data_IF_147227565573
#
_entry.id   IF_147227565573
#
_cell.length_a   1.000
_cell.length_b   1.000
_cell.length_c   1.000
_cell.angle_alpha   90.00
_cell.angle_beta   90.00
_cell.angle_gamma   90.00
#
_symmetry.space_group_name_H-M   'P 1'
#
loop_
_entity.id
_entity.type
_entity.pdbx_description
1 polymer ?
#
# COMPACT_ATOMS: atom_id res chain seq x y z
N UNK A 1 8.53 5.67 14.78
CA UNK A 1 6.92 6.19 15.14
C UNK A 1 6.99 6.88 13.98
N UNK A 2 5.39 6.89 13.19
CA UNK A 2 5.46 7.76 11.90
C UNK A 2 5.18 9.48 12.68
N UNK A 3 5.48 10.78 11.69
CA UNK A 3 5.79 11.79 12.42
C UNK A 3 4.18 12.50 11.70
N UNK A 4 3.82 11.45 11.14
CA UNK A 4 2.39 12.03 10.27
C UNK A 4 0.94 11.24 11.19
N UNK A 5 0.08 11.63 11.43
CA UNK A 5 -1.46 11.61 11.72
C UNK A 5 -2.16 10.42 10.83
N UNK A 6 -2.00 9.18 11.56
CA UNK A 6 -2.90 7.97 10.23
C UNK A 6 -3.87 8.02 10.81
N UNK A 7 -4.57 7.70 9.65
CA UNK A 7 -6.00 7.47 9.83
C UNK A 7 -6.02 6.30 9.98
N UNK A 8 -7.21 5.74 11.04
CA UNK A 8 -7.83 4.53 11.28
C UNK A 8 -8.57 4.05 10.14
N UNK A 9 -9.21 2.68 10.15
CA UNK A 9 -9.58 1.73 9.53
C UNK A 9 -10.73 2.44 9.84
N UNK A 10 -11.61 2.60 11.34
CA UNK A 10 -12.51 2.87 11.47
C UNK A 10 -12.67 4.55 11.62
N UNK A 11 -11.78 5.39 11.27
CA UNK A 11 -12.45 6.73 11.14
C UNK A 11 -12.21 6.98 9.39
N UNK A 12 -11.82 5.68 8.62
CA UNK A 12 -12.02 5.94 7.20
C UNK A 12 -13.40 6.42 6.34
N UNK A 13 -13.53 7.28 5.74
CA UNK A 13 -14.61 7.74 4.85
C UNK A 13 -14.57 8.49 3.64
N UNK A 14 -15.79 8.08 2.80
CA UNK A 14 -15.44 8.27 1.15
C UNK A 14 -14.03 7.77 0.58
N UNK A 15 -13.50 8.40 -0.28
CA UNK A 15 -12.84 7.32 -0.91
C UNK A 15 -11.72 7.07 -0.01
N UNK A 16 -11.25 6.97 1.07
CA UNK A 16 -10.16 6.46 1.75
C UNK A 16 -10.72 4.75 1.92
N UNK A 17 -11.80 4.88 2.73
CA UNK A 17 -12.51 3.88 2.66
C UNK A 17 -12.26 3.13 1.36
N UNK A 18 -13.03 3.46 0.47
CA UNK A 18 -13.22 2.70 -0.66
C UNK A 18 -11.38 1.92 -1.30
N UNK A 19 -10.84 2.81 -1.26
CA UNK A 19 -9.34 2.62 -1.63
C UNK A 19 -8.90 1.40 -0.73
N UNK A 20 -8.97 1.73 1.15
CA UNK A 20 -8.51 0.77 2.14
C UNK A 20 -9.17 -0.81 1.72
N UNK A 21 -10.92 -0.73 1.32
CA UNK A 21 -11.23 -2.08 1.24
C UNK A 21 -10.45 -2.63 -0.31
N UNK A 22 -10.15 -1.90 -1.41
CA UNK A 22 -9.19 -2.32 -2.18
C UNK A 22 -8.25 -3.03 -2.06
N UNK A 23 -7.56 -2.33 -1.10
CA UNK A 23 -6.52 -2.97 -0.84
C UNK A 23 -6.60 -3.85 -0.26
N UNK A 24 -7.75 -4.55 1.04
CA UNK A 24 -7.29 -5.69 1.41
C UNK A 24 -7.99 -6.78 0.50
N UNK A 25 -8.78 -6.52 -0.20
CA UNK A 25 -9.29 -7.01 -1.09
C UNK A 25 -8.25 -7.43 -2.06
N UNK A 26 -7.05 -6.91 -2.79
CA UNK A 26 -5.86 -7.27 -3.71
C UNK A 26 -4.84 -7.93 -3.13
N UNK A 27 -4.82 -7.50 -1.58
CA UNK A 27 -3.44 -8.09 -1.12
C UNK A 27 -3.90 -9.22 -0.26
N UNK A 28 -5.35 -9.26 -0.13
CA UNK A 28 -5.59 -10.41 0.78
C UNK A 28 -5.46 -10.56 2.33
N UNK A 29 -5.56 -9.23 2.31
CA UNK A 29 -4.85 -8.89 3.78
C UNK A 29 -6.15 -8.35 4.84
N UNK A 30 -6.46 -8.74 6.02
CA UNK A 30 -7.64 -8.25 6.59
C UNK A 30 -7.24 -6.71 7.60
N UNK A 31 -6.26 -6.18 7.47
CA UNK A 31 -5.62 -4.78 8.06
C UNK A 31 -5.16 -4.14 6.77
N UNK A 32 -4.92 -3.09 7.35
CA UNK A 32 -4.54 -2.07 6.28
C UNK A 32 -3.17 -1.47 6.26
N UNK A 33 -1.75 -1.58 5.75
CA UNK A 33 -0.36 -1.12 6.22
C UNK A 33 -0.63 0.09 6.32
N UNK A 34 -0.08 0.42 7.38
CA UNK A 34 0.40 1.72 7.92
C UNK A 34 1.17 2.83 7.41
N UNK A 35 2.11 2.38 5.89
CA UNK A 35 2.28 3.22 4.95
C UNK A 35 1.06 3.92 4.07
N UNK A 36 -0.23 3.24 4.14
CA UNK A 36 -1.17 3.44 3.56
C UNK A 36 -1.99 4.58 4.19
N UNK A 37 -2.22 4.46 5.68
CA UNK A 37 -2.88 5.01 7.23
C UNK A 37 -2.42 6.43 6.86
N UNK A 38 -0.87 6.74 7.16
CA UNK A 38 -0.22 8.14 6.28
C UNK A 38 -0.63 9.05 5.35
N UNK A 39 -0.78 8.01 4.36
CA UNK A 39 -1.69 8.73 2.86
C UNK A 39 -2.94 9.11 3.18
N UNK A 40 -3.40 8.73 3.88
CA UNK A 40 -4.73 8.58 3.95
C UNK A 40 -5.36 10.05 3.98
N UNK A 41 -4.57 10.84 4.56
CA UNK A 41 -4.48 12.21 4.93
C UNK A 41 -5.04 12.92 3.77
N UNK A 42 -4.39 12.71 2.50
CA UNK A 42 -4.33 12.91 1.65
C UNK A 42 -5.15 11.85 0.70
N UNK A 43 -6.57 12.17 0.28
CA UNK A 43 -7.36 10.72 -0.44
C UNK A 43 -6.46 10.31 -2.18
N UNK A 44 -6.40 11.41 -3.12
CA UNK A 44 -6.09 11.54 -4.05
C UNK A 44 -4.56 11.26 -4.05
N UNK A 45 -3.64 11.16 -3.12
CA UNK A 45 -2.34 10.91 -3.21
C UNK A 45 -2.29 9.26 -2.64
N UNK A 46 -3.24 8.67 -1.70
CA UNK A 46 -3.77 7.21 -1.72
C UNK A 46 -3.64 6.53 -2.54
N UNK A 47 -4.62 7.28 -3.24
CA UNK A 47 -5.19 6.37 -4.73
C UNK A 47 -4.10 6.65 -5.41
N UNK A 48 -3.74 7.65 -5.95
CA UNK A 48 -2.85 7.76 -6.72
C UNK A 48 -1.26 6.48 -6.54
N UNK A 49 -0.74 5.89 -5.40
CA UNK A 49 0.20 5.16 -4.77
C UNK A 49 -0.27 4.13 -4.74
N UNK A 50 -1.57 3.53 -4.38
CA UNK A 50 -2.32 2.53 -4.43
C UNK A 50 -2.42 1.84 -6.35
N UNK A 51 -2.50 3.15 -6.86
CA UNK A 51 -2.97 2.35 -8.09
C UNK A 51 -1.55 2.16 -9.29
N UNK A 52 -0.56 3.07 -8.57
CA UNK A 52 0.73 2.63 -8.93
C UNK A 52 1.06 1.31 -8.59
N UNK A 53 0.97 1.10 -7.27
CA UNK A 53 1.27 -0.64 -6.36
C UNK A 53 0.34 -1.63 -7.30
N UNK A 54 -0.54 -1.14 -7.00
CA UNK A 54 -1.36 -2.52 -8.23
C UNK A 54 -0.58 -2.80 -9.74
N UNK A 55 -0.93 -1.33 -10.31
CA UNK A 55 0.22 -1.97 -11.84
C UNK A 55 1.68 -2.01 -12.11
N UNK A 56 2.16 -2.31 -11.06
CA UNK A 56 3.54 -2.95 -10.62
C UNK A 56 3.64 -4.27 -10.35
N UNK A 57 3.08 -4.43 -8.97
CA UNK A 57 2.72 -5.60 -8.23
C UNK A 57 1.97 -6.81 -8.48
N UNK A 58 0.73 -5.79 -8.76
CA UNK A 58 -0.59 -6.97 -8.63
C UNK A 58 -0.87 -7.22 -10.09
N UNK A 59 -0.80 -6.32 -11.33
CA UNK A 59 -0.99 -6.96 -12.13
C UNK A 59 -0.28 -7.90 -13.22
N UNK A 60 -1.10 -9.17 -13.98
CA UNK A 60 0.04 -9.73 -14.42
C UNK A 60 0.97 -9.07 -15.39
N UNK A 61 2.39 -9.44 -15.56
CA UNK A 61 3.11 -9.15 -16.50
C UNK A 61 4.38 -10.19 -16.91
N UNK A 62 5.98 -10.28 -17.11
CA UNK A 62 6.76 -10.73 -17.94
C UNK A 62 7.58 -11.63 -16.09
N UNK A 63 6.94 -10.38 -15.25
CA UNK A 63 7.38 -11.13 -13.73
C UNK A 63 6.22 -11.92 -12.89
N UNK A 64 6.61 -13.00 -12.69
CA UNK A 64 5.45 -13.23 -11.50
C UNK A 64 5.37 -12.49 -10.03
N UNK A 65 4.34 -12.80 -9.80
CA UNK A 65 4.36 -11.78 -8.32
C UNK A 65 5.51 -12.20 -7.24
N UNK A 66 5.67 -13.54 -6.79
CA UNK A 66 6.73 -13.71 -6.02
C UNK A 66 7.76 -13.21 -6.39
N UNK A 67 8.46 -13.32 -7.53
CA UNK A 67 9.54 -12.72 -8.34
C UNK A 67 9.64 -10.91 -8.07
N UNK A 68 8.36 -10.65 -8.13
CA UNK A 68 8.40 -9.18 -8.05
C UNK A 68 8.98 -9.04 -6.50
N UNK A 69 8.20 -9.45 -4.79
CA UNK A 69 8.42 -8.95 -4.27
C UNK A 69 9.10 -9.71 -3.51
N UNK A 70 10.03 -10.12 -4.15
CA UNK A 70 11.87 -10.78 -3.54
C UNK A 70 12.88 -9.85 -4.09
N UNK A 71 12.49 -9.06 -5.25
CA UNK A 71 12.70 -7.71 -5.30
C UNK A 71 13.04 -6.26 -4.81
N UNK A 72 11.75 -6.32 -4.73
CA UNK A 72 11.34 -5.37 -3.56
C UNK A 72 11.32 -5.48 -1.94
N UNK A 73 11.94 -6.60 -1.29
CA UNK A 73 12.39 -6.92 0.05
C UNK A 73 13.99 -6.73 -0.51
N UNK A 74 14.66 -7.28 -1.19
CA UNK A 74 16.10 -7.27 -1.47
C UNK A 74 16.71 -5.58 -1.52
N UNK A 75 15.58 -5.18 -2.73
CA UNK A 75 16.40 -3.62 -2.81
C UNK A 75 15.57 -2.86 -1.11
N UNK A 76 14.93 -2.89 -0.47
CA UNK A 76 14.57 -2.39 0.52
C UNK A 76 15.57 -2.34 1.62
N UNK A 77 16.26 -3.91 1.92
CA UNK A 77 17.37 -4.18 2.45
C UNK A 77 18.37 -3.41 2.17
N UNK A 78 18.90 -3.34 1.11
CA UNK A 78 19.94 -2.78 0.27
C UNK A 78 19.89 -1.32 0.58
N UNK A 79 18.78 -0.21 0.51
CA UNK A 79 18.49 0.57 0.33
C UNK A 79 18.29 1.41 1.91
N UNK A 80 18.32 0.32 3.25
CA UNK A 80 18.25 0.14 4.61
C UNK A 80 16.84 0.96 5.42
N UNK A 81 15.55 0.71 4.25
CA UNK A 81 14.32 0.32 4.35
C UNK A 81 13.93 -0.16 5.70
N UNK A 82 13.66 0.20 7.10
CA UNK A 82 13.45 -0.55 8.30
C UNK A 82 11.60 -0.41 8.50
N UNK A 83 11.18 -0.35 7.53
CA UNK A 83 9.83 -0.30 7.24
C UNK A 83 9.23 -1.21 5.93
#
# INVERSE_FOLDING_TARGET
MASIKMVSEEEAVGKVKEVYEDIKSHLGIDFVPNLYKVMASKPGYLEANWNKVKAVMVEPGKLDRMTKEIIAVAVSAVLGSHY
#
